data_IF_493723591440
#
_entry.id   IF_493723591440
#
_cell.length_a   1.000
_cell.length_b   1.000
_cell.length_c   1.000
_cell.angle_alpha   90.00
_cell.angle_beta   90.00
_cell.angle_gamma   90.00
#
_symmetry.space_group_name_H-M   'P 1'
#
loop_
_entity.id
_entity.type
_entity.pdbx_description
1 polymer ?
#
# COMPACT_ATOMS: atom_id res chain seq x y z
N UNK A 1 56.47 -14.40 1.18
CA UNK A 1 54.77 -14.42 0.04
C UNK A 1 54.04 -14.04 1.10
N UNK A 2 53.56 -13.13 0.97
CA UNK A 2 52.37 -12.83 2.14
C UNK A 2 51.04 -12.93 1.80
N UNK A 3 50.60 -14.07 2.48
CA UNK A 3 49.11 -14.65 2.31
C UNK A 3 48.31 -14.10 2.55
N UNK A 4 47.60 -12.72 2.05
CA UNK A 4 46.55 -11.37 2.39
C UNK A 4 45.02 -12.76 2.59
N UNK A 5 44.74 -12.76 3.65
CA UNK A 5 43.72 -13.62 4.34
C UNK A 5 42.26 -12.93 3.53
N UNK A 6 42.04 -12.58 2.68
CA UNK A 6 40.96 -11.77 2.00
C UNK A 6 39.86 -12.12 3.00
N UNK A 7 39.09 -11.32 3.81
CA UNK A 7 38.21 -11.97 5.02
C UNK A 7 36.65 -11.72 3.85
N UNK A 8 36.16 -12.79 3.27
CA UNK A 8 34.75 -12.31 2.79
C UNK A 8 33.80 -12.23 3.23
N UNK A 9 33.27 -10.54 3.48
CA UNK A 9 31.62 -10.20 4.06
C UNK A 9 30.82 -11.07 3.95
N UNK A 10 30.50 -11.66 4.59
CA UNK A 10 29.26 -12.41 4.42
C UNK A 10 27.92 -11.56 5.07
N UNK A 11 28.11 -10.35 4.60
CA UNK A 11 26.64 -9.02 4.78
C UNK A 11 25.56 -9.94 4.19
N UNK A 12 25.50 -11.30 4.56
CA UNK A 12 23.93 -11.29 4.53
C UNK A 12 22.83 -10.59 4.76
N UNK A 13 22.25 -9.58 4.57
CA UNK A 13 20.86 -8.85 4.55
C UNK A 13 19.83 -9.49 5.86
N UNK A 14 20.31 -9.58 7.31
CA UNK A 14 19.56 -10.50 8.02
C UNK A 14 17.87 -10.24 7.85
N UNK A 15 17.34 -11.54 7.70
CA UNK A 15 15.74 -10.97 7.06
C UNK A 15 15.19 -10.46 8.51
N UNK A 16 14.56 -9.54 7.71
CA UNK A 16 13.12 -8.64 8.83
C UNK A 16 12.12 -9.46 8.94
N UNK A 17 11.96 -9.16 10.21
CA UNK A 17 10.74 -9.69 11.17
C UNK A 17 8.79 -9.28 10.53
N UNK A 18 9.34 -7.86 10.45
CA UNK A 18 8.23 -7.24 9.77
C UNK A 18 8.15 -6.72 8.14
N UNK A 19 7.22 -6.45 7.79
CA UNK A 19 7.03 -6.23 6.65
C UNK A 19 7.20 -4.33 6.50
N UNK A 20 8.14 -3.71 5.03
CA UNK A 20 8.54 -2.68 5.45
C UNK A 20 6.95 -1.53 5.25
N UNK A 21 5.80 -2.27 4.82
CA UNK A 21 4.99 -1.23 4.96
C UNK A 21 4.62 -1.10 6.17
N UNK A 22 4.46 -1.91 6.87
CA UNK A 22 3.87 -2.35 8.72
C UNK A 22 4.72 -0.62 9.27
N UNK A 23 6.21 -0.78 8.76
CA UNK A 23 7.09 0.06 9.58
C UNK A 23 6.76 1.78 9.11
N UNK A 24 5.93 1.90 8.30
CA UNK A 24 5.43 3.29 7.43
C UNK A 24 3.87 3.75 8.52
N UNK A 25 3.33 2.81 9.42
CA UNK A 25 1.97 3.28 9.79
C UNK A 25 2.53 4.85 10.66
N UNK A 26 3.55 4.97 11.45
CA UNK A 26 3.76 6.21 11.74
C UNK A 26 3.45 7.69 10.93
N UNK A 27 3.79 7.50 9.86
CA UNK A 27 3.09 8.47 9.15
C UNK A 27 2.32 9.15 8.60
N UNK A 28 0.76 8.30 9.20
CA UNK A 28 -0.04 9.27 9.59
C UNK A 28 -1.31 9.47 8.09
N UNK A 29 -0.71 8.50 6.80
CA UNK A 29 -1.15 8.53 5.84
C UNK A 29 -2.60 7.74 5.60
N UNK A 30 -3.29 7.53 6.86
CA UNK A 30 -4.42 6.11 6.56
C UNK A 30 -4.80 4.93 6.16
N UNK A 31 -5.45 4.28 5.80
CA UNK A 31 -6.33 3.17 5.67
C UNK A 31 -6.25 2.73 4.27
N UNK A 32 -6.57 4.29 3.74
CA UNK A 32 -6.71 3.60 2.50
C UNK A 32 -5.89 4.20 1.08
N UNK A 33 -4.77 5.30 1.87
CA UNK A 33 -3.31 5.44 1.37
C UNK A 33 -2.45 4.06 1.63
N UNK A 34 -2.62 3.27 2.39
CA UNK A 34 -1.92 2.13 2.73
C UNK A 34 -2.35 1.00 1.58
N UNK A 35 -3.51 0.75 1.74
CA UNK A 35 -4.07 0.02 0.29
C UNK A 35 -3.67 0.51 -0.95
N UNK A 36 -3.47 1.22 -1.41
CA UNK A 36 -3.60 1.90 -2.57
C UNK A 36 -2.19 2.09 -3.55
N UNK A 37 -1.39 2.47 -2.03
CA UNK A 37 0.46 2.87 -2.14
C UNK A 37 1.14 1.72 -1.86
N UNK A 38 0.93 1.15 -1.20
CA UNK A 38 1.78 0.01 -0.19
C UNK A 38 1.09 -0.77 -0.78
N UNK A 39 -0.43 -1.64 0.04
CA UNK A 39 -0.23 -2.86 -0.53
C UNK A 39 -0.52 -3.63 -1.87
N UNK A 40 -1.15 -2.55 -2.38
CA UNK A 40 -1.37 -3.13 -3.94
C UNK A 40 0.15 -3.44 -4.76
N UNK A 41 1.23 -2.59 -4.17
CA UNK A 41 2.22 -2.61 -5.30
C UNK A 41 3.27 -3.35 -4.36
N UNK A 42 3.13 -3.39 -2.86
CA UNK A 42 4.53 -4.33 -2.61
C UNK A 42 3.52 -5.58 -1.82
N UNK A 43 2.22 -6.18 -1.47
CA UNK A 43 2.03 -6.97 -0.39
C UNK A 43 0.78 -7.27 -1.03
N UNK A 44 0.30 -7.86 -2.67
CA UNK A 44 -1.02 -8.01 -2.86
C UNK A 44 -1.89 -9.02 -2.12
N UNK A 45 -0.99 -10.16 -1.56
CA UNK A 45 -1.79 -11.04 -0.64
C UNK A 45 -2.68 -9.96 0.68
N UNK A 46 -1.89 -9.47 0.99
CA UNK A 46 -1.93 -8.37 2.46
C UNK A 46 -3.46 -7.51 1.94
N UNK A 47 -3.41 -7.41 0.58
CA UNK A 47 -4.35 -6.13 0.08
C UNK A 47 -5.65 -7.12 0.36
N UNK A 48 -5.35 -8.30 -0.87
CA UNK A 48 -6.53 -9.45 -0.58
C UNK A 48 -7.34 -10.09 0.69
N UNK A 49 -5.96 -9.97 2.06
CA UNK A 49 -6.95 -10.57 2.75
C UNK A 49 -7.24 -9.50 3.75
N UNK A 50 -7.06 -8.04 3.56
CA UNK A 50 -7.98 -7.22 4.35
C UNK A 50 -9.17 -6.56 3.75
N UNK A 51 -9.02 -6.75 2.22
CA UNK A 51 -10.52 -6.21 1.68
C UNK A 51 -11.16 -7.50 1.12
N UNK A 52 -10.50 -8.66 1.09
CA UNK A 52 -11.26 -10.02 0.75
C UNK A 52 -11.52 -9.99 -0.78
N UNK A 53 -10.97 -9.24 -1.29
CA UNK A 53 -11.08 -9.02 -3.06
C UNK A 53 -9.70 -8.67 -3.63
N UNK A 54 -9.45 -8.91 -4.71
CA UNK A 54 -8.54 -8.28 -5.54
C UNK A 54 -9.04 -6.99 -5.77
N UNK A 55 -7.73 -6.26 -6.37
CA UNK A 55 -7.52 -4.81 -6.77
C UNK A 55 -8.36 -4.83 -8.14
N UNK A 56 -8.43 -5.53 -9.25
CA UNK A 56 -9.44 -5.58 -9.97
C UNK A 56 -10.65 -6.14 -9.78
N UNK A 57 -10.80 -6.41 -8.74
CA UNK A 57 -12.54 -6.34 -8.22
C UNK A 57 -12.94 -5.25 -7.56
N UNK A 58 -12.06 -5.14 -6.45
CA UNK A 58 -12.35 -3.69 -6.09
C UNK A 58 -12.78 -2.26 -7.15
N UNK A 59 -11.68 -2.46 -7.76
CA UNK A 59 -12.43 -1.05 -9.55
C UNK A 59 -13.15 -1.72 -10.04
N UNK A 60 -13.86 -2.83 -10.04
CA UNK A 60 -15.15 -3.32 -10.24
C UNK A 60 -16.22 -2.44 -10.01
N UNK A 61 -16.04 -2.86 -8.69
CA UNK A 61 -16.73 -2.54 -7.67
C UNK A 61 -17.37 -1.34 -7.81
N UNK A 62 -16.25 -0.37 -7.13
CA UNK A 62 -16.08 0.95 -7.68
C UNK A 62 -16.56 1.58 -8.70
N UNK A 63 -16.40 1.21 -9.73
CA UNK A 63 -16.77 1.47 -11.39
C UNK A 63 -18.36 1.38 -11.40
N UNK A 64 -18.81 0.41 -10.87
CA UNK A 64 -20.04 0.08 -10.60
C UNK A 64 -20.90 1.29 -10.14
N UNK A 65 -20.50 1.41 -9.08
CA UNK A 65 -21.25 2.38 -7.76
C UNK A 65 -20.98 4.17 -7.97
N UNK A 66 -19.69 4.55 -9.31
CA UNK A 66 -19.03 5.05 -8.89
C UNK A 66 -20.07 6.75 -8.97
N UNK A 67 -20.90 6.70 -10.14
CA UNK A 67 -22.14 7.24 -10.05
C UNK A 67 -23.01 7.68 -9.18
N UNK A 68 -23.27 6.87 -8.54
CA UNK A 68 -24.16 6.79 -7.60
C UNK A 68 -23.82 7.84 -5.83
N UNK A 69 -22.47 7.22 -5.98
CA UNK A 69 -21.56 8.04 -4.75
C UNK A 69 -20.54 9.19 -4.99
N UNK A 70 -20.75 9.55 -6.45
CA UNK A 70 -19.77 10.93 -6.18
C UNK A 70 -20.53 11.64 -5.94
N UNK A 71 -19.81 12.77 -5.24
CA UNK A 71 -19.61 13.96 -4.59
C UNK A 71 -19.87 15.06 -5.49
N UNK A 72 -20.81 16.08 -5.41
CA UNK A 72 -20.75 17.62 -5.94
C UNK A 72 -20.20 18.47 -5.19
N UNK A 73 -19.71 19.63 -5.54
CA UNK A 73 -19.06 20.31 -4.72
C UNK A 73 -20.18 21.28 -4.72
N UNK A 74 -20.03 22.20 -3.29
CA UNK A 74 -20.73 23.14 -2.30
C UNK A 74 -20.25 23.96 -2.28
N UNK A 75 -20.90 25.32 -2.56
CA UNK A 75 -20.36 26.86 -1.96
C UNK A 75 -19.51 26.40 -0.86
N UNK A 76 -19.88 25.44 0.09
CA UNK A 76 -19.02 25.67 1.80
C UNK A 76 -18.07 24.16 1.95
N UNK A 77 -17.95 23.59 0.64
CA UNK A 77 -17.26 22.45 0.89
C UNK A 77 -16.80 21.65 -0.22
N UNK A 78 -15.56 21.48 -0.66
CA UNK A 78 -15.17 20.63 -1.97
C UNK A 78 -15.89 19.60 -1.96
N UNK A 79 -16.27 18.46 -2.59
CA UNK A 79 -16.47 17.07 -3.04
C UNK A 79 -14.95 15.92 -2.40
N UNK A 80 -15.20 14.82 -1.64
CA UNK A 80 -14.45 13.79 -1.89
C UNK A 80 -15.03 13.40 -3.12
N UNK A 81 -13.72 12.89 -4.15
CA UNK A 81 -13.94 11.65 -4.55
C UNK A 81 -14.32 10.71 -4.55
N UNK A 82 -15.14 9.62 -5.48
CA UNK A 82 -15.36 7.99 -5.00
C UNK A 82 -14.46 7.35 -4.59
N UNK A 83 -13.19 7.55 -5.36
CA UNK A 83 -12.30 6.63 -4.84
C UNK A 83 -11.58 7.23 -3.83
N UNK A 84 -10.88 8.26 -3.45
CA UNK A 84 -10.46 8.73 -2.00
C UNK A 84 -10.54 10.32 -1.86
N UNK A 85 -10.15 10.70 -0.84
CA UNK A 85 -9.64 12.16 -0.30
C UNK A 85 -8.41 12.84 -0.75
#
# INVERSE_FOLDING_TARGET
MDGVMVLREKNGKRKKWSRSWLQRRQQGLGVLSMLDKELIVEDSLAYRNFLRMTNPQFEYLLAAVEIDIKKQDTFMRDAISARNK
#
